data_IF_864828751260
#
_entry.id   IF_864828751260
#
_cell.length_a   1.000
_cell.length_b   1.000
_cell.length_c   1.000
_cell.angle_alpha   90.00
_cell.angle_beta   90.00
_cell.angle_gamma   90.00
#
_symmetry.space_group_name_H-M   'P 1'
#
loop_
_entity.id
_entity.type
_entity.pdbx_description
1 polymer ?
#
# COMPACT_ATOMS: atom_id res chain seq x y z
N UNK A 1 2.42 20.62 11.37
CA UNK A 1 2.21 19.43 10.26
C UNK A 1 1.45 18.11 11.44
N UNK A 2 0.24 17.97 10.92
CA UNK A 2 -0.30 16.52 11.81
C UNK A 2 -0.03 15.81 11.23
N UNK A 3 0.79 14.76 11.67
CA UNK A 3 0.95 13.31 11.71
C UNK A 3 -0.58 12.01 11.77
N UNK A 4 -0.88 11.51 10.40
CA UNK A 4 -2.01 10.35 10.87
C UNK A 4 -1.31 9.51 10.50
N UNK A 5 -1.49 8.49 12.60
CA UNK A 5 -1.14 7.36 12.26
C UNK A 5 -2.30 6.40 12.11
N UNK A 6 -2.10 5.45 10.86
CA UNK A 6 -2.80 4.11 10.22
C UNK A 6 -2.72 3.00 11.20
N UNK A 7 -3.20 2.58 11.66
CA UNK A 7 -3.30 0.98 11.84
C UNK A 7 -4.18 0.56 11.38
N UNK A 8 -3.33 -0.61 10.32
CA UNK A 8 -4.03 -1.83 9.55
C UNK A 8 -4.57 -2.74 10.70
N UNK A 9 -6.27 -2.74 10.45
CA UNK A 9 -6.76 -3.53 11.60
C UNK A 9 -8.07 -4.43 10.95
N UNK A 10 -7.30 -6.18 11.54
CA UNK A 10 -8.01 -7.43 10.89
C UNK A 10 -7.87 -7.50 9.69
N UNK A 11 -8.43 -6.40 8.50
CA UNK A 11 -7.72 -7.47 6.58
C UNK A 11 -6.89 -6.86 6.26
N UNK A 12 -6.04 -6.33 7.01
CA UNK A 12 -4.25 -5.97 6.08
C UNK A 12 -4.01 -6.99 5.80
N UNK A 13 -3.33 -7.70 6.38
CA UNK A 13 -2.72 -9.47 6.74
C UNK A 13 -3.65 -10.37 5.83
N UNK A 14 -4.79 -10.24 5.37
CA UNK A 14 -5.56 -10.75 4.00
C UNK A 14 -4.90 -10.26 3.01
N UNK A 15 -5.41 -9.05 2.63
CA UNK A 15 -5.32 -7.97 1.57
C UNK A 15 -3.62 -7.86 0.99
N UNK A 16 -3.08 -7.45 1.92
CA UNK A 16 -1.27 -7.72 1.75
C UNK A 16 -0.86 -9.65 0.87
N UNK A 17 -1.62 -10.47 1.76
CA UNK A 17 -1.34 -12.01 1.14
C UNK A 17 -1.76 -11.73 -0.62
N UNK A 18 -3.03 -10.95 -0.67
CA UNK A 18 -3.79 -11.36 -1.84
C UNK A 18 -2.43 -10.44 -3.04
N UNK A 19 -2.30 -9.38 -2.47
CA UNK A 19 -1.46 -8.56 -3.20
C UNK A 19 0.19 -9.13 -3.75
N UNK A 20 0.88 -9.68 -2.73
CA UNK A 20 2.21 -10.30 -2.93
C UNK A 20 1.80 -11.70 -3.67
N UNK A 21 0.49 -12.62 -4.04
CA UNK A 21 0.04 -13.48 -4.83
C UNK A 21 -0.08 -13.04 -6.33
N UNK A 22 -0.65 -11.70 -6.56
CA UNK A 22 -0.97 -11.44 -7.55
C UNK A 22 -0.16 -10.00 -8.50
N UNK A 23 0.99 -9.33 -7.73
CA UNK A 23 1.55 -8.65 -7.83
C UNK A 23 3.14 -9.14 -7.60
N UNK A 24 4.09 -9.14 -8.28
CA UNK A 24 5.65 -8.97 -7.97
C UNK A 24 6.44 -7.90 -6.98
N UNK A 25 5.14 -8.07 -5.74
CA UNK A 25 5.51 -7.50 -4.26
C UNK A 25 5.89 -8.24 -3.22
N UNK A 26 7.08 -7.50 -2.12
CA UNK A 26 6.94 -8.11 -1.08
C UNK A 26 5.69 -8.05 0.07
N UNK A 27 5.85 -9.09 0.73
CA UNK A 27 4.65 -8.74 1.76
C UNK A 27 4.21 -7.73 2.26
N UNK A 28 6.02 -7.36 3.20
CA UNK A 28 5.76 -6.26 3.68
C UNK A 28 5.40 -4.84 2.81
N UNK A 29 6.00 -4.89 1.66
CA UNK A 29 5.51 -3.50 0.77
C UNK A 29 3.94 -3.69 1.00
N UNK A 30 3.42 -5.03 0.77
CA UNK A 30 1.85 -5.13 0.35
C UNK A 30 0.94 -5.22 1.99
N UNK A 31 1.46 -4.91 2.85
CA UNK A 31 0.96 -4.65 3.95
C UNK A 31 0.87 -3.45 4.09
N UNK A 32 1.97 -2.18 3.49
CA UNK A 32 1.97 -0.73 3.58
C UNK A 32 0.73 -0.56 2.81
N UNK A 33 0.58 -1.01 1.35
CA UNK A 33 -0.82 -0.87 0.25
C UNK A 33 -1.77 -1.17 0.79
N UNK A 34 -1.93 -2.15 1.65
CA UNK A 34 -3.11 -2.21 2.55
C UNK A 34 -3.34 -1.49 3.43
N UNK A 35 -2.25 -0.84 4.10
CA UNK A 35 -2.62 -0.08 5.38
C UNK A 35 -3.20 1.47 4.40
N UNK A 36 -2.65 1.94 3.23
CA UNK A 36 -3.16 3.26 2.93
C UNK A 36 -4.39 2.82 2.35
N UNK A 37 -4.63 1.82 1.24
CA UNK A 37 -5.97 1.28 1.00
C UNK A 37 -7.15 1.52 2.50
N UNK A 38 -7.02 0.62 3.80
CA UNK A 38 -7.64 0.52 4.77
C UNK A 38 -7.88 2.18 5.25
N UNK A 39 -6.61 3.13 5.69
CA UNK A 39 -6.62 4.46 5.95
C UNK A 39 -7.55 5.29 5.05
N UNK A 40 -7.59 5.17 3.86
CA UNK A 40 -8.23 5.96 2.31
C UNK A 40 -7.21 7.14 2.12
N UNK A 41 -6.12 6.54 2.13
CA UNK A 41 -5.10 7.21 1.50
C UNK A 41 -4.58 6.94 0.01
N UNK A 42 -4.67 7.94 -0.63
CA UNK A 42 -4.23 7.60 -2.43
C UNK A 42 -3.50 8.06 -2.82
N UNK A 43 -2.05 8.39 -1.78
CA UNK A 43 -0.90 8.26 -2.59
C UNK A 43 0.16 7.77 -1.24
N UNK A 44 0.55 7.24 -2.21
CA UNK A 44 2.71 6.48 -1.59
C UNK A 44 3.14 6.89 -2.18
N UNK A 45 4.35 7.68 -1.05
CA UNK A 45 5.71 7.93 -1.46
C UNK A 45 6.40 7.19 -1.09
N UNK A 46 7.07 6.66 -2.22
CA UNK A 46 8.37 5.44 -1.94
C UNK A 46 9.23 5.08 -3.55
N UNK A 47 10.02 4.71 -3.08
CA UNK A 47 10.95 4.59 -4.55
C UNK A 47 11.45 2.89 -4.52
N UNK A 48 10.99 2.06 -3.36
CA UNK A 48 11.06 0.69 -3.42
C UNK A 48 10.25 -0.11 -4.76
N UNK A 49 9.14 0.20 -5.15
CA UNK A 49 8.25 -0.21 -5.88
C UNK A 49 7.28 0.75 -6.69
N UNK A 50 7.27 -0.10 -8.17
CA UNK A 50 6.20 1.47 -8.95
C UNK A 50 4.66 1.41 -8.86
N UNK A 51 4.16 2.06 -9.69
CA UNK A 51 3.00 2.42 -9.78
C UNK A 51 2.00 1.59 -10.48
N UNK A 52 2.09 0.01 -10.65
CA UNK A 52 1.41 -1.23 -10.96
C UNK A 52 0.23 -1.36 -9.96
N UNK A 53 0.40 -1.15 -8.93
CA UNK A 53 -0.62 -1.22 -8.03
C UNK A 53 -1.80 0.11 -8.18
N UNK A 54 -1.67 0.85 -8.76
CA UNK A 54 -2.77 1.72 -8.63
C UNK A 54 -4.25 1.30 -9.36
N UNK A 55 -4.15 0.11 -9.95
CA UNK A 55 -6.00 -0.10 -10.89
C UNK A 55 -6.20 -0.81 -9.79
N UNK A 56 -5.83 -1.38 -9.18
CA UNK A 56 -6.11 -3.02 -7.84
C UNK A 56 -6.36 -2.03 -6.36
N UNK A 57 -6.49 -1.21 -6.23
CA UNK A 57 -5.41 -0.54 -4.83
C UNK A 57 -6.35 0.80 -4.86
N UNK A 58 -6.25 1.47 -5.64
CA UNK A 58 -6.61 3.20 -5.63
C UNK A 58 -5.62 4.00 -5.04
N UNK A 59 -4.38 3.51 -4.71
CA UNK A 59 -2.97 4.31 -4.24
C UNK A 59 -2.50 4.56 -5.68
N UNK A 60 -1.83 5.62 -5.33
CA UNK A 60 -1.06 6.26 -6.42
C UNK A 60 0.79 5.81 -5.75
N UNK A 61 1.35 5.21 -6.39
CA UNK A 61 2.46 5.08 -6.19
C UNK A 61 3.93 6.78 -6.58
N UNK A 62 3.91 6.98 -5.92
CA UNK A 62 5.17 8.32 -6.43
C UNK A 62 6.93 8.19 -6.14
N UNK A 63 7.68 8.02 -6.58
CA UNK A 63 8.97 7.69 -6.38
C UNK A 63 9.36 9.44 -6.09
N UNK A 64 9.65 9.88 -5.21
CA UNK A 64 9.83 11.33 -4.60
C UNK A 64 11.39 11.41 -4.77
N UNK A 65 12.44 10.66 -4.95
CA UNK A 65 13.67 10.80 -5.39
C UNK A 65 13.78 10.63 -7.15
#
# INVERSE_FOLDING_TARGET
MLWKLIFTVRKGPSRAKQLTATHNLSFWDAMIVAACTEGSITRLYTEDFDNSLKQATGVEIVNPF
#
